data_IF_349515227230
#
_entry.id   IF_349515227230
#
_cell.length_a   1.000
_cell.length_b   1.000
_cell.length_c   1.000
_cell.angle_alpha   90.00
_cell.angle_beta   90.00
_cell.angle_gamma   90.00
#
_symmetry.space_group_name_H-M   'P 1'
#
loop_
_entity.id
_entity.type
_entity.pdbx_description
1 polymer ?
#
# COMPACT_ATOMS: atom_id res chain seq x y z
N UNK A 1 9.02 -13.90 3.59
CA UNK A 1 8.71 -12.63 4.27
C UNK A 1 9.05 -11.70 3.50
N UNK A 2 10.52 -11.61 3.43
CA UNK A 2 11.72 -10.94 2.38
C UNK A 2 11.42 -10.44 1.18
N UNK A 3 10.93 -11.29 0.15
CA UNK A 3 10.93 -11.46 -1.18
C UNK A 3 10.02 -10.58 -1.85
N UNK A 4 8.91 -11.17 -1.23
CA UNK A 4 7.79 -10.90 -1.65
C UNK A 4 7.34 -9.66 -0.92
N UNK A 5 7.14 -9.18 0.21
CA UNK A 5 6.56 -8.53 0.98
C UNK A 5 7.56 -6.71 1.09
N UNK A 6 9.22 -7.52 1.23
CA UNK A 6 10.20 -6.55 1.32
C UNK A 6 10.93 -5.87 -0.03
N UNK A 7 10.64 -6.97 -0.88
CA UNK A 7 11.05 -6.42 -2.51
C UNK A 7 10.12 -6.33 -3.00
N UNK A 8 9.21 -7.05 -3.71
CA UNK A 8 7.69 -6.36 -4.60
C UNK A 8 6.80 -5.19 -4.15
N UNK A 9 6.22 -6.03 -2.64
CA UNK A 9 5.33 -4.79 -2.32
C UNK A 9 5.60 -3.51 -1.40
N UNK A 10 6.88 -3.61 -0.95
CA UNK A 10 8.05 -2.15 -1.16
C UNK A 10 7.93 -1.79 -2.75
N UNK A 11 8.59 -2.28 -3.52
CA UNK A 11 8.48 -1.40 -4.50
C UNK A 11 7.73 -0.51 -5.67
N UNK A 12 6.24 -1.44 -5.42
CA UNK A 12 5.21 -1.69 -5.70
C UNK A 12 4.73 -0.18 -5.13
N UNK A 13 4.94 0.28 -3.66
CA UNK A 13 4.12 1.38 -3.11
C UNK A 13 5.10 2.78 -3.27
N UNK A 14 6.55 2.41 -3.64
CA UNK A 14 7.62 3.32 -3.71
C UNK A 14 7.33 3.81 -4.95
N UNK A 15 7.26 3.39 -6.02
CA UNK A 15 6.47 3.22 -7.69
C UNK A 15 5.49 4.53 -7.59
N UNK A 16 4.48 4.33 -6.67
CA UNK A 16 3.30 4.81 -6.69
C UNK A 16 3.30 6.15 -6.09
N UNK A 17 3.97 5.59 -4.90
CA UNK A 17 3.80 7.35 -3.87
C UNK A 17 5.10 8.13 -4.17
N UNK A 18 6.26 7.63 -4.38
CA UNK A 18 7.46 8.30 -4.55
C UNK A 18 7.41 8.85 -6.20
N UNK A 19 7.18 7.84 -7.02
CA UNK A 19 7.70 7.85 -8.25
C UNK A 19 8.96 7.01 -8.56
N UNK A 20 9.32 6.55 -7.43
CA UNK A 20 10.80 5.63 -7.89
C UNK A 20 10.47 4.74 -9.11
N UNK A 21 11.51 4.89 -9.80
CA UNK A 21 11.47 3.66 -11.26
C UNK A 21 10.82 3.98 -12.28
N UNK A 22 9.01 4.51 -11.88
CA UNK A 22 8.18 5.31 -12.89
C UNK A 22 7.59 6.09 -12.25
N UNK A 23 8.07 7.53 -13.19
CA UNK A 23 7.19 8.86 -13.03
C UNK A 23 5.56 8.68 -13.47
N UNK A 24 5.10 8.09 -14.50
CA UNK A 24 3.92 7.81 -15.51
C UNK A 24 3.05 6.90 -14.06
N UNK A 25 3.49 5.79 -13.44
CA UNK A 25 3.02 5.66 -12.67
C UNK A 25 2.73 6.20 -10.68
N UNK A 26 3.10 7.16 -10.90
CA UNK A 26 3.02 8.17 -9.30
C UNK A 26 2.05 8.74 -9.59
N UNK A 27 1.48 8.73 -8.25
CA UNK A 27 -0.12 9.22 -7.85
C UNK A 27 0.39 10.96 -7.92
N UNK A 28 -0.48 11.86 -7.95
CA UNK A 28 -0.69 12.93 -7.76
C UNK A 28 -0.86 13.56 -5.67
N UNK A 29 -0.82 15.02 -5.68
CA UNK A 29 -1.13 14.92 -4.24
C UNK A 29 -2.25 14.84 -4.04
N UNK A 30 -3.57 14.80 -4.76
CA UNK A 30 -4.63 14.80 -4.10
C UNK A 30 -5.13 13.39 -3.92
N UNK A 31 -4.77 12.18 -5.13
CA UNK A 31 -4.89 11.03 -4.63
C UNK A 31 -4.15 10.71 -3.29
N UNK A 32 -3.31 11.08 -3.59
CA UNK A 32 -1.94 10.62 -2.10
C UNK A 32 -2.87 11.13 -0.38
N UNK A 33 -3.26 12.21 -0.59
CA UNK A 33 -4.08 12.78 0.21
C UNK A 33 -5.29 11.90 0.65
N UNK A 34 -6.11 11.54 -0.39
CA UNK A 34 -7.42 10.24 0.09
C UNK A 34 -6.54 9.13 0.56
N UNK A 35 -5.70 8.60 -0.05
CA UNK A 35 -4.99 7.50 0.99
C UNK A 35 -4.98 7.52 1.93
N UNK A 36 -3.84 8.65 2.45
CA UNK A 36 -3.86 8.79 3.99
C UNK A 36 -4.82 9.46 4.81
N UNK A 37 -5.98 9.75 3.91
CA UNK A 37 -7.42 10.09 4.71
C UNK A 37 -8.09 8.08 5.04
N UNK A 38 -8.22 7.34 4.44
CA UNK A 38 -8.48 5.77 4.28
C UNK A 38 -7.71 5.40 5.01
N UNK A 39 -6.23 5.50 5.43
CA UNK A 39 -5.60 4.54 6.33
C UNK A 39 -5.87 5.34 7.58
N UNK A 40 -5.96 6.58 7.97
CA UNK A 40 -6.28 7.24 9.78
C UNK A 40 -7.97 6.76 9.60
N UNK A 41 -8.40 6.66 8.90
CA UNK A 41 -10.02 5.81 8.97
C UNK A 41 -9.91 4.38 9.65
N UNK A 42 -8.71 3.73 8.56
CA UNK A 42 -8.32 2.16 8.89
C UNK A 42 -7.73 1.57 10.35
N UNK A 43 -6.94 3.44 10.43
CA UNK A 43 -5.99 2.73 11.95
C UNK A 43 -6.71 3.04 13.12
N UNK A 44 -8.17 3.47 13.05
CA UNK A 44 -9.08 3.07 14.25
C UNK A 44 -9.88 2.12 14.09
N UNK A 45 -9.93 1.27 13.13
CA UNK A 45 -10.43 -0.07 13.20
C UNK A 45 -9.60 -1.72 12.63
N UNK A 46 -8.11 -1.12 13.39
CA UNK A 46 -7.47 -1.72 13.29
C UNK A 46 -7.37 -3.21 14.07
N UNK A 47 -7.77 -4.48 13.94
CA UNK A 47 -7.68 -5.19 15.17
C UNK A 47 -5.88 -5.60 15.63
N UNK A 48 -6.13 -5.91 17.49
CA UNK A 48 -5.45 -6.00 18.41
C UNK A 48 -4.15 -7.22 17.58
N UNK A 49 -4.51 -7.55 17.05
CA UNK A 49 -4.26 -9.59 16.55
C UNK A 49 -2.83 -8.69 15.62
N UNK A 50 -3.21 -7.38 14.66
CA UNK A 50 -2.42 -7.19 13.91
C UNK A 50 -0.62 -6.53 14.72
N UNK A 51 0.21 -6.87 14.20
CA UNK A 51 1.63 -6.35 15.44
C UNK A 51 1.43 -5.01 15.18
N UNK A 52 1.33 -4.37 14.18
CA UNK A 52 1.48 -2.66 14.04
C UNK A 52 0.10 -2.49 12.98
N UNK A 53 -0.27 -0.91 13.67
CA UNK A 53 -2.12 -0.17 13.38
C UNK A 53 -1.38 0.51 11.55
N UNK A 54 -1.64 0.37 10.23
CA UNK A 54 -1.58 1.21 9.23
C UNK A 54 -1.28 2.79 9.60
N UNK A 55 -0.25 3.12 9.15
CA UNK A 55 0.57 4.23 9.05
C UNK A 55 0.76 4.72 7.78
N UNK A 56 0.88 6.22 7.95
CA UNK A 56 0.70 7.31 6.92
C UNK A 56 1.89 6.65 6.02
N UNK A 57 1.11 7.04 4.59
CA UNK A 57 2.22 7.17 3.63
C UNK A 57 3.70 7.90 3.81
N UNK A 58 3.96 9.30 4.25
CA UNK A 58 4.72 9.50 4.92
C UNK A 58 6.11 8.60 5.51
N UNK A 59 6.10 7.39 5.98
CA UNK A 59 6.88 6.67 7.00
C UNK A 59 6.97 5.04 6.19
N UNK A 60 6.64 5.25 4.89
CA UNK A 60 6.78 4.23 4.18
C UNK A 60 7.91 3.60 3.90
N UNK A 61 9.08 4.24 4.55
CA UNK A 61 10.80 3.99 4.31
C UNK A 61 10.80 3.39 5.36
N UNK A 62 10.47 3.55 6.50
CA UNK A 62 10.12 2.67 7.76
C UNK A 62 9.56 1.64 8.17
N UNK A 63 8.48 1.06 7.15
CA UNK A 63 7.91 0.35 6.88
C UNK A 63 8.31 -1.47 7.51
N UNK A 64 7.83 -2.05 8.45
CA UNK A 64 8.69 -3.69 8.40
C UNK A 64 7.84 -4.75 7.08
N UNK A 65 8.55 -5.50 6.63
CA UNK A 65 7.69 -6.80 6.17
C UNK A 65 6.31 -7.04 6.76
N UNK A 66 6.38 -6.60 7.89
CA UNK A 66 4.82 -7.41 8.74
C UNK A 66 4.03 -6.35 7.93
N UNK A 67 4.37 -4.62 8.02
CA UNK A 67 3.43 -4.05 7.33
C UNK A 67 2.92 -4.16 5.77
N UNK A 68 3.96 -4.13 5.35
CA UNK A 68 4.05 -4.32 3.60
C UNK A 68 2.96 -5.67 4.06
N UNK A 69 2.89 -6.83 4.36
CA UNK A 69 2.09 -8.10 4.24
C UNK A 69 0.41 -7.71 4.63
N UNK A 70 0.47 -6.94 5.90
CA UNK A 70 -1.01 -6.37 6.27
C UNK A 70 -1.45 -5.48 5.02
N UNK A 71 -0.97 -4.83 4.27
CA UNK A 71 -1.38 -4.12 3.27
C UNK A 71 -1.34 -5.25 2.18
N UNK A 72 -0.96 -5.87 1.68
CA UNK A 72 -0.55 -6.82 0.80
C UNK A 72 -1.94 -6.94 0.59
N UNK A 73 -2.42 -8.51 2.08
CA UNK A 73 -2.89 -9.14 2.28
C UNK A 73 -4.45 -8.85 2.76
N UNK A 74 -4.51 -7.20 3.11
CA UNK A 74 -6.02 -6.72 3.72
C UNK A 74 -5.92 -5.51 3.59
N UNK A 75 -5.52 -4.40 3.97
CA UNK A 75 -5.74 -3.03 3.65
C UNK A 75 -5.72 -2.41 1.93
N UNK A 76 -4.45 -3.36 1.36
CA UNK A 76 -4.23 -2.41 0.03
C UNK A 76 -5.44 -2.37 -0.49
N UNK A 77 -5.95 -3.70 -1.50
CA UNK A 77 -7.46 -3.33 -2.00
C UNK A 77 -8.98 -2.47 -2.03
N UNK A 78 -8.75 -2.07 -0.64
CA UNK A 78 -9.68 -1.10 -0.49
C UNK A 78 -9.26 0.06 -0.18
N UNK A 79 -7.87 -0.02 0.45
CA UNK A 79 -7.43 1.61 0.25
C UNK A 79 -7.04 2.06 -1.27
N UNK A 80 -6.76 1.06 -2.33
CA UNK A 80 -6.39 1.69 -3.64
C UNK A 80 -6.91 1.49 -4.65
N UNK A 81 -8.58 1.30 -4.44
CA UNK A 81 -9.10 1.05 -5.22
C UNK A 81 -9.98 2.79 -5.62
N UNK A 82 -10.01 2.58 -6.65
CA UNK A 82 -10.30 4.29 -7.31
C UNK A 82 -9.47 5.36 -7.41
N UNK A 83 -7.96 4.89 -6.62
CA UNK A 83 -7.34 5.58 -6.31
C UNK A 83 -6.08 5.17 -7.57
N UNK A 84 -5.72 4.14 -7.82
CA UNK A 84 -4.91 3.61 -8.83
C UNK A 84 -5.68 3.62 -9.73
N UNK A 85 -4.73 3.55 -10.94
CA UNK A 85 -5.55 3.63 -12.26
C UNK A 85 -5.73 1.92 -12.52
N UNK A 86 -6.91 1.27 -13.45
CA UNK A 86 -7.36 0.29 -13.43
C UNK A 86 -6.54 -1.18 -13.77
N UNK A 87 -5.56 -0.53 -14.51
CA UNK A 87 -4.51 -1.94 -15.32
C UNK A 87 -3.39 -1.81 -13.73
N UNK A 88 -3.32 -0.88 -12.91
CA UNK A 88 -2.45 -1.10 -11.83
C UNK A 88 -3.11 -1.66 -10.88
N UNK A 89 -4.43 -1.63 -10.76
CA UNK A 89 -5.40 -1.68 -9.47
C UNK A 89 -5.10 -3.21 -9.72
N UNK A 90 -5.82 -3.97 -10.96
CA UNK A 90 -5.98 -5.56 -11.40
C UNK A 90 -4.21 -5.83 -10.85
N UNK A 91 -3.58 -4.90 -11.26
CA UNK A 91 -2.00 -6.14 -10.54
C UNK A 91 -1.87 -6.18 -9.42
N UNK A 92 -2.10 -5.11 -8.63
CA UNK A 92 -2.26 -5.62 -7.02
C UNK A 92 -2.98 -6.52 -6.51
N UNK A 93 -4.55 -6.70 -7.29
CA UNK A 93 -5.03 -7.41 -7.26
C UNK A 93 -4.71 -9.01 -7.42
N UNK A 94 -4.10 -8.96 -8.50
CA UNK A 94 -3.81 -10.88 -9.21
C UNK A 94 -2.35 -10.70 -7.75
N UNK A 95 -1.90 -9.96 -7.03
CA UNK A 95 -0.48 -9.68 -6.21
C UNK A 95 -1.07 -10.37 -4.80
N UNK A 96 -2.66 -9.96 -4.45
CA UNK A 96 -2.63 -9.84 -3.69
C UNK A 96 -3.66 -11.24 -3.58
N UNK A 97 -4.36 -11.86 -4.49
CA UNK A 97 -4.50 -12.99 -4.24
C UNK A 97 -3.38 -14.27 -4.69
N UNK A 98 -2.75 -14.50 -5.57
CA UNK A 98 -1.93 -15.05 -5.14
C UNK A 98 -1.33 -15.24 -4.35
N UNK A 99 -1.11 -14.63 -3.25
CA UNK A 99 -0.40 -15.35 -2.04
C UNK A 99 -0.81 -15.34 -0.32
#
# INVERSE_FOLDING_TARGET
MHLVCLGVTKKLLCVWIYGKYSRFSKLSASPISVLNSRLNILKKYCPLEFARRPRSHDILSKFKATEFRQFLLYTGPVIMYGILDERLYKHLLFLHVVI
#
